data_IF_506652789560
#
_entry.id   IF_506652789560
#
_cell.length_a   1.000
_cell.length_b   1.000
_cell.length_c   1.000
_cell.angle_alpha   90.00
_cell.angle_beta   90.00
_cell.angle_gamma   90.00
#
_symmetry.space_group_name_H-M   'P 1'
#
loop_
_entity.id
_entity.type
_entity.pdbx_description
1 polymer ?
#
# COMPACT_ATOMS: atom_id res chain seq x y z
N UNK A 1 15.50 23.07 -3.16
CA UNK A 1 15.74 22.53 -2.20
C UNK A 1 15.44 20.89 -2.36
N UNK A 2 17.25 20.69 -2.47
CA UNK A 2 17.56 19.62 -2.30
C UNK A 2 16.72 18.57 -1.59
N UNK A 3 15.78 17.94 -1.63
CA UNK A 3 15.68 16.71 -1.12
C UNK A 3 16.45 15.51 -1.41
N UNK A 4 17.58 14.93 -0.54
CA UNK A 4 18.43 14.13 -1.24
C UNK A 4 17.40 12.80 -1.22
N UNK A 5 18.18 12.47 -2.44
CA UNK A 5 17.38 11.02 -3.62
C UNK A 5 17.83 9.60 -2.60
N UNK A 6 18.54 9.65 -1.84
CA UNK A 6 19.13 8.70 -1.22
C UNK A 6 17.97 8.70 0.27
N UNK A 7 18.24 10.01 0.44
CA UNK A 7 16.95 9.93 2.04
C UNK A 7 15.73 9.23 1.28
N UNK A 8 15.13 9.69 0.48
CA UNK A 8 13.85 9.48 0.23
C UNK A 8 13.02 8.14 -0.17
N UNK A 9 14.63 7.26 -0.74
CA UNK A 9 14.38 6.32 -0.94
C UNK A 9 14.77 4.98 0.73
N UNK A 10 15.18 5.19 1.39
CA UNK A 10 15.51 4.93 2.64
C UNK A 10 13.78 4.69 3.29
N UNK A 11 13.46 5.98 3.10
CA UNK A 11 11.73 6.54 3.68
C UNK A 11 10.80 5.79 3.45
N UNK A 12 11.18 5.26 2.05
CA UNK A 12 9.89 4.66 0.88
C UNK A 12 10.23 3.11 1.66
N UNK A 13 11.64 2.76 1.75
CA UNK A 13 12.06 1.31 2.04
C UNK A 13 11.08 0.57 3.41
N UNK A 14 11.75 1.68 4.65
CA UNK A 14 11.08 1.93 5.68
C UNK A 14 9.76 2.08 5.96
N UNK A 15 8.78 2.61 4.86
CA UNK A 15 7.51 2.35 5.16
C UNK A 15 6.75 1.37 4.15
N UNK A 16 7.24 1.05 3.35
CA UNK A 16 6.75 -0.20 2.81
C UNK A 16 6.92 -1.18 3.53
N UNK A 17 8.04 -1.55 4.44
CA UNK A 17 8.49 -2.46 5.59
C UNK A 17 7.26 -2.65 6.38
N UNK A 18 7.17 -1.11 6.85
CA UNK A 18 6.00 -0.92 7.70
C UNK A 18 4.20 -1.43 7.91
N UNK A 19 3.64 -1.17 5.88
CA UNK A 19 3.17 -1.95 5.38
C UNK A 19 3.02 -3.52 5.43
N UNK A 20 3.49 -3.82 5.04
CA UNK A 20 3.89 -5.14 4.81
C UNK A 20 3.77 -6.31 6.19
N UNK A 21 4.65 -5.60 7.13
CA UNK A 21 4.99 -6.33 8.54
C UNK A 21 3.25 -6.58 9.05
N UNK A 22 2.77 -5.00 9.10
CA UNK A 22 1.40 -4.65 9.67
C UNK A 22 0.47 -5.83 8.71
N UNK A 23 0.48 -5.80 7.39
CA UNK A 23 -0.78 -6.73 6.55
C UNK A 23 -0.62 -8.55 6.55
N UNK A 24 0.59 -8.80 6.90
CA UNK A 24 0.88 -10.17 6.95
C UNK A 24 1.16 -10.22 8.24
N UNK A 25 1.24 -9.77 9.17
CA UNK A 25 0.95 -9.83 10.56
C UNK A 25 -0.51 -10.45 11.15
N UNK A 26 -0.87 -10.31 9.97
CA UNK A 26 -2.72 -10.44 10.51
C UNK A 26 -3.10 -11.89 9.53
N UNK A 27 -4.47 -12.67 10.59
CA UNK A 27 -4.50 -13.99 10.18
C UNK A 27 -5.26 -13.63 8.66
N UNK A 28 -5.91 -14.80 8.18
CA UNK A 28 -6.63 -15.04 7.04
C UNK A 28 -7.98 -14.01 7.26
N UNK A 29 -8.26 -14.96 8.12
CA UNK A 29 -9.89 -14.89 8.80
C UNK A 29 -9.72 -13.11 9.11
N UNK A 30 -8.66 -12.44 10.01
CA UNK A 30 -8.66 -10.74 10.27
C UNK A 30 -8.79 -10.12 8.71
N UNK A 31 -7.84 -10.45 7.49
CA UNK A 31 -8.17 -9.71 6.28
C UNK A 31 -9.77 -9.32 5.46
N UNK A 32 -10.49 -10.47 6.19
CA UNK A 32 -11.90 -10.81 5.34
C UNK A 32 -12.57 -9.67 6.50
N UNK A 33 -12.61 -10.11 7.88
CA UNK A 33 -13.51 -9.52 9.02
C UNK A 33 -13.69 -7.85 8.60
N UNK A 34 -14.78 -7.48 9.08
CA UNK A 34 -15.51 -6.45 9.13
C UNK A 34 -15.06 -6.26 10.86
N UNK A 35 -14.14 -5.08 10.95
CA UNK A 35 -13.77 -4.66 12.57
C UNK A 35 -13.21 -3.08 12.81
N UNK A 36 -14.87 -2.45 12.91
CA UNK A 36 -14.21 -1.34 13.25
C UNK A 36 -13.25 -0.39 13.93
N UNK A 37 -12.36 -1.26 14.79
CA UNK A 37 -11.38 -0.85 15.87
C UNK A 37 -9.94 -0.94 14.70
N UNK A 38 -10.06 -2.20 14.19
CA UNK A 38 -8.96 -2.36 13.25
C UNK A 38 -8.95 -1.35 12.02
N UNK A 39 -10.13 -1.00 11.68
CA UNK A 39 -10.46 -0.20 9.93
C UNK A 39 -10.06 1.61 10.74
N UNK A 40 -10.37 2.15 12.30
CA UNK A 40 -9.67 3.07 12.81
C UNK A 40 -8.09 3.11 13.14
N UNK A 41 -7.34 2.27 13.26
CA UNK A 41 -6.13 2.12 13.45
C UNK A 41 -5.23 2.28 12.36
N UNK A 42 -6.32 1.34 10.80
CA UNK A 42 -5.46 1.53 9.89
C UNK A 42 -5.78 3.13 8.90
N UNK A 43 -6.55 3.44 9.25
CA UNK A 43 -6.72 5.26 9.04
C UNK A 43 -5.77 5.61 9.41
N UNK A 44 -5.50 5.87 10.96
CA UNK A 44 -4.73 6.45 11.96
C UNK A 44 -3.38 6.29 11.38
N UNK A 45 -2.73 5.21 11.27
CA UNK A 45 -1.54 4.78 11.08
C UNK A 45 -1.38 5.14 9.96
N UNK A 46 -2.57 4.39 8.75
CA UNK A 46 -2.05 4.55 7.02
C UNK A 46 -2.47 5.77 6.46
N UNK A 47 -3.30 6.05 6.20
CA UNK A 47 -4.22 7.41 5.83
C UNK A 47 -3.24 8.13 5.09
N UNK A 48 -2.77 8.61 5.86
CA UNK A 48 -1.64 10.11 5.49
C UNK A 48 -1.08 9.49 4.53
N UNK A 49 -0.24 8.30 4.56
CA UNK A 49 0.60 7.51 3.55
C UNK A 49 -0.04 7.11 2.35
N UNK A 50 -1.45 6.19 2.53
CA UNK A 50 -1.72 6.40 1.50
C UNK A 50 -2.36 7.41 0.63
N UNK A 51 -2.54 8.54 0.84
CA UNK A 51 -2.98 10.04 0.73
C UNK A 51 -2.15 10.43 -0.30
N UNK A 52 -0.67 10.28 0.21
CA UNK A 52 0.69 10.74 -0.29
C UNK A 52 1.01 9.32 -1.31
N UNK A 53 1.18 8.20 -1.12
CA UNK A 53 0.96 7.71 -2.47
C UNK A 53 0.49 7.62 -3.44
N UNK A 54 -1.26 7.80 -3.02
CA UNK A 54 -2.06 8.23 -4.25
C UNK A 54 -2.07 9.74 -4.95
N UNK A 55 -1.67 10.90 -4.34
CA UNK A 55 -1.24 12.26 -5.02
C UNK A 55 -0.15 11.79 -5.78
N UNK A 56 0.98 11.40 -5.59
CA UNK A 56 2.22 11.09 -6.45
C UNK A 56 2.30 10.12 -7.51
N UNK A 57 0.73 9.35 -7.51
CA UNK A 57 1.03 8.24 -8.77
C UNK A 57 2.02 6.92 -8.15
N UNK A 58 2.28 7.13 -6.94
CA UNK A 58 2.92 5.75 -6.25
C UNK A 58 4.66 6.18 -6.85
N UNK A 59 4.65 7.35 -7.11
CA UNK A 59 6.35 7.62 -7.28
C UNK A 59 7.15 7.61 -6.33
N UNK A 60 8.21 6.95 -6.30
CA UNK A 60 9.35 6.12 -5.67
C UNK A 60 8.93 4.93 -5.32
N UNK A 61 7.58 4.23 -5.02
CA UNK A 61 7.14 2.64 -4.61
C UNK A 61 7.59 2.08 -6.01
N UNK A 62 7.71 2.15 -6.84
CA UNK A 62 7.46 1.39 -8.12
C UNK A 62 8.88 0.64 -8.46
N UNK A 63 10.04 0.91 -7.54
CA UNK A 63 11.29 0.45 -7.67
C UNK A 63 12.16 -1.21 -7.45
N UNK A 64 10.67 -1.63 -6.77
CA UNK A 64 11.33 -3.18 -6.19
C UNK A 64 9.67 -3.99 -5.73
N UNK A 65 9.58 -4.95 -5.66
CA UNK A 65 8.49 -5.81 -5.69
C UNK A 65 7.95 -5.45 -4.22
N UNK A 66 9.09 -5.21 -3.39
CA UNK A 66 8.22 -4.82 -1.81
C UNK A 66 7.36 -3.51 -1.85
N UNK A 67 7.91 -2.25 -2.38
CA UNK A 67 7.79 -0.91 -2.27
C UNK A 67 6.39 -0.96 -2.89
N UNK A 68 6.64 -2.09 -4.62
CA UNK A 68 5.22 -1.97 -4.85
C UNK A 68 3.89 -3.10 -4.86
N UNK A 69 4.25 -4.04 -3.79
CA UNK A 69 3.48 -4.55 -3.28
C UNK A 69 2.75 -3.30 -1.76
N UNK A 70 3.50 -2.60 -0.82
CA UNK A 70 3.07 -2.35 -0.04
C UNK A 70 2.34 -1.08 -0.62
N UNK A 71 2.56 -0.43 -1.85
CA UNK A 71 1.57 0.50 -2.82
C UNK A 71 0.36 0.11 -3.15
N UNK A 72 0.00 -1.68 -3.54
CA UNK A 72 -1.05 -1.48 -3.71
C UNK A 72 -1.56 -2.43 -2.71
N UNK A 73 -1.32 -2.46 -1.63
CA UNK A 73 -2.01 -2.86 -0.46
C UNK A 73 -2.51 -1.58 0.34
N UNK A 74 -1.94 -0.45 0.27
CA UNK A 74 -2.31 0.84 0.86
C UNK A 74 -3.42 1.21 -0.18
N UNK A 75 -3.64 1.08 -1.31
CA UNK A 75 -4.39 1.56 -2.47
C UNK A 75 -5.41 0.91 -2.57
N UNK A 76 -5.31 -0.36 -2.69
CA UNK A 76 -6.26 -1.07 -2.73
C UNK A 76 -7.06 -1.85 -1.20
N UNK A 77 -6.28 -2.69 -0.42
CA UNK A 77 -6.95 -3.18 0.65
C UNK A 77 -6.75 -2.11 1.99
N UNK A 78 -6.40 -1.53 2.46
CA UNK A 78 -6.31 0.05 3.26
C UNK A 78 -7.56 1.11 2.59
N UNK A 79 -7.42 1.21 1.57
CA UNK A 79 -8.62 2.21 1.10
C UNK A 79 -10.50 1.69 1.27
N UNK A 80 -9.91 0.39 1.40
CA UNK A 80 -11.40 -0.95 1.84
C UNK A 80 -11.76 -0.78 3.21
N UNK A 81 -10.68 -0.95 4.27
CA UNK A 81 -10.68 -0.14 5.56
C UNK A 81 -11.00 1.34 5.54
N UNK A 82 -10.69 1.95 5.58
CA UNK A 82 -10.85 3.47 5.52
C UNK A 82 -11.62 4.11 4.83
N UNK A 83 -12.50 3.74 4.52
CA UNK A 83 -13.56 4.22 3.62
C UNK A 83 -14.79 3.09 3.24
N UNK A 84 -14.81 2.35 4.09
CA UNK A 84 -15.61 1.16 4.35
C UNK A 84 -17.14 1.60 3.96
N UNK A 85 -17.65 1.21 3.28
CA UNK A 85 -18.71 1.54 2.70
C UNK A 85 -19.38 2.94 1.90
N UNK A 86 -18.37 3.33 1.57
CA UNK A 86 -18.51 4.41 0.51
C UNK A 86 -17.79 3.64 -0.75
N UNK A 87 -18.26 4.94 -1.93
CA UNK A 87 -17.66 4.74 -3.13
C UNK A 87 -16.03 4.96 -3.00
N UNK A 88 -15.31 5.78 -2.15
CA UNK A 88 -13.90 6.37 -1.98
C UNK A 88 -13.19 5.46 -1.82
N UNK A 89 -13.88 4.27 -1.22
CA UNK A 89 -12.89 3.11 -0.91
C UNK A 89 -12.35 2.10 -2.28
N UNK A 90 -12.84 2.71 -3.62
CA UNK A 90 -12.78 2.42 -4.64
C UNK A 90 -11.97 3.37 -5.68
N UNK A 91 -11.60 4.69 -5.08
CA UNK A 91 -10.96 5.85 -5.85
C UNK A 91 -9.68 5.62 -6.53
N UNK A 92 -8.89 5.12 -5.73
CA UNK A 92 -7.83 4.18 -6.21
C UNK A 92 -7.61 2.60 -6.85
N UNK A 93 -8.42 2.42 -7.09
CA UNK A 93 -8.50 1.15 -7.91
C UNK A 93 -7.78 0.89 -9.13
N UNK A 94 -7.74 1.78 -9.97
CA UNK A 94 -7.30 2.04 -11.28
C UNK A 94 -5.79 2.12 -11.07
N UNK A 95 -5.56 3.08 -10.40
CA UNK A 95 -4.33 3.17 -9.93
C UNK A 95 -3.11 1.67 -9.71
N UNK A 96 -3.74 1.21 -8.39
CA UNK A 96 -3.93 -0.19 -7.63
C UNK A 96 -3.11 -1.28 -8.77
N UNK A 97 -4.69 -1.58 -9.92
CA UNK A 97 -4.86 -1.92 -10.79
C UNK A 97 -3.16 -1.74 -12.24
N UNK A 98 -3.17 -0.74 -11.94
CA UNK A 98 -2.08 -0.44 -13.47
C UNK A 98 -0.65 -1.07 -12.29
N UNK A 99 -0.69 -0.62 -10.92
CA UNK A 99 0.69 -0.93 -10.39
C UNK A 99 0.80 -2.61 -10.43
N UNK A 100 -0.11 -3.25 -10.28
CA UNK A 100 -0.43 -4.92 -10.10
C UNK A 100 0.10 -5.50 -11.87
N UNK A 101 -0.21 -4.51 -12.75
CA UNK A 101 -0.18 -5.43 -14.34
C UNK A 101 1.82 -4.58 -14.25
N UNK A 102 1.71 -3.64 -14.10
CA UNK A 102 3.39 -3.63 -13.95
C UNK A 102 4.42 -4.22 -12.87
N UNK A 103 3.78 -5.04 -12.06
CA UNK A 103 4.43 -5.69 -11.12
C UNK A 103 4.67 -6.73 -11.92
N UNK A 104 3.35 -7.66 -12.43
CA UNK A 104 3.72 -8.62 -13.91
C UNK A 104 4.80 -8.96 -14.36
N UNK A 105 4.71 -7.78 -15.51
CA UNK A 105 5.18 -7.35 -16.27
C UNK A 105 6.90 -7.19 -15.71
N UNK A 106 7.12 -6.71 -14.58
CA UNK A 106 8.75 -6.68 -14.05
C UNK A 106 8.70 -8.05 -13.30
N UNK A 107 8.27 -8.84 -13.07
CA UNK A 107 8.48 -10.47 -13.13
C UNK A 107 8.73 -10.18 -11.55
N UNK A 108 7.72 -9.19 -10.64
CA UNK A 108 7.72 -8.95 -9.61
C UNK A 108 7.60 -10.10 -8.71
N UNK A 109 6.24 -9.99 -8.76
CA UNK A 109 5.29 -11.49 -8.41
C UNK A 109 5.99 -12.55 -8.24
N UNK A 110 7.05 -13.37 -8.71
CA UNK A 110 7.73 -14.65 -8.54
C UNK A 110 8.90 -14.18 -7.60
N UNK A 111 9.11 -12.64 -7.36
CA UNK A 111 9.90 -12.67 -5.99
C UNK A 111 9.76 -12.36 -4.78
N UNK A 112 8.39 -11.92 -4.41
CA UNK A 112 7.25 -12.43 -3.51
C UNK A 112 6.75 -13.65 -2.78
N UNK A 113 6.81 -14.00 -1.79
CA UNK A 113 6.75 -15.02 -0.83
C UNK A 113 5.02 -15.60 -1.28
N UNK A 114 4.82 -16.82 -0.86
CA UNK A 114 3.57 -17.12 -1.35
C UNK A 114 2.41 -16.86 -0.31
#
# INVERSE_FOLDING_TARGET
MERDLVTDDVQVHEAARGVLDYWFGLTKEQHFAKDADRDREIAARFGPLRDDVLATEAKGWRDTADTMLAAIILLDQFSRNIHRGSAEAFAADDLAAALSVEGIDRGYHRTLPP
#
